data_IF_818054573629
#
_entry.id   IF_818054573629
#
_cell.length_a   1.000
_cell.length_b   1.000
_cell.length_c   1.000
_cell.angle_alpha   90.00
_cell.angle_beta   90.00
_cell.angle_gamma   90.00
#
_symmetry.space_group_name_H-M   'P 1'
#
loop_
_entity.id
_entity.type
_entity.pdbx_description
1 polymer ?
#
# COMPACT_ATOMS: atom_id res chain seq x y z
N UNK A 1 -14.16 47.60 2.53
CA UNK A 1 -13.55 46.78 3.23
C UNK A 1 -12.80 45.48 2.10
N UNK A 2 -11.73 44.93 1.75
CA UNK A 2 -11.79 43.82 1.37
C UNK A 2 -12.09 42.42 1.81
N UNK A 3 -12.66 41.42 1.92
CA UNK A 3 -12.76 40.46 2.63
C UNK A 3 -12.03 39.49 1.70
N UNK A 4 -10.27 39.50 2.52
CA UNK A 4 -10.10 37.98 1.84
C UNK A 4 -10.30 37.01 2.43
N UNK A 5 -10.86 35.93 1.85
CA UNK A 5 -11.84 35.11 2.32
C UNK A 5 -10.47 33.83 3.03
N UNK A 6 -11.05 34.00 4.34
CA UNK A 6 -10.27 32.68 4.87
C UNK A 6 -9.75 31.20 4.51
N UNK A 7 -10.65 31.36 3.61
CA UNK A 7 -10.39 29.64 2.44
C UNK A 7 -9.47 29.82 1.69
N UNK A 8 -8.82 31.02 1.27
CA UNK A 8 -7.53 30.97 0.75
C UNK A 8 -6.56 31.15 1.62
N UNK A 9 -5.92 31.57 2.72
CA UNK A 9 -5.51 31.29 3.88
C UNK A 9 -4.78 29.97 4.18
N UNK A 10 -6.16 29.15 4.06
CA UNK A 10 -5.99 27.67 4.66
C UNK A 10 -5.14 26.65 3.61
N UNK A 11 -4.70 27.02 2.16
CA UNK A 11 -4.07 26.31 1.65
C UNK A 11 -2.78 26.10 2.69
N UNK A 12 -2.32 25.73 2.97
CA UNK A 12 -1.28 25.53 3.78
C UNK A 12 -0.01 25.68 2.80
N UNK A 13 0.76 26.92 3.14
CA UNK A 13 1.95 26.96 2.05
C UNK A 13 2.48 26.01 2.10
N UNK A 14 3.13 25.94 0.45
CA UNK A 14 4.01 24.34 0.12
C UNK A 14 4.91 24.29 1.24
N UNK A 15 5.44 25.03 1.64
CA UNK A 15 6.31 24.01 2.74
C UNK A 15 5.64 22.93 4.05
N UNK A 16 5.00 23.66 4.35
CA UNK A 16 3.49 23.19 5.72
C UNK A 16 3.18 21.91 4.82
N UNK A 17 2.64 22.29 3.97
CA UNK A 17 1.87 21.22 3.10
C UNK A 17 2.99 19.63 3.22
N UNK A 18 4.34 20.11 2.74
CA UNK A 18 5.56 18.91 2.86
C UNK A 18 5.38 18.43 3.98
N UNK A 19 5.81 19.21 5.04
CA UNK A 19 5.89 19.02 6.33
C UNK A 19 4.82 18.05 7.15
N UNK A 20 3.82 18.48 6.83
CA UNK A 20 2.79 17.62 7.43
C UNK A 20 2.48 16.03 6.16
N UNK A 21 2.70 15.95 4.51
CA UNK A 21 2.74 14.73 4.36
C UNK A 21 4.21 13.75 4.99
N UNK A 22 4.99 14.24 4.91
CA UNK A 22 6.06 13.66 5.45
C UNK A 22 6.34 12.93 6.67
N UNK A 23 5.34 13.91 7.75
CA UNK A 23 5.16 13.73 8.70
C UNK A 23 3.73 12.24 8.90
N UNK A 24 2.49 12.52 8.17
CA UNK A 24 2.15 11.69 8.08
C UNK A 24 2.53 10.09 7.12
N UNK A 25 3.31 9.91 6.44
CA UNK A 25 3.66 9.35 5.72
C UNK A 25 4.86 8.41 6.51
N UNK A 26 5.36 9.46 6.83
CA UNK A 26 6.70 8.59 8.24
C UNK A 26 5.63 7.68 9.65
N UNK A 27 4.51 8.65 10.02
CA UNK A 27 3.76 7.56 10.81
C UNK A 27 2.96 6.99 10.50
N UNK A 28 3.17 6.70 9.68
CA UNK A 28 2.38 5.14 8.49
C UNK A 28 3.54 4.28 8.46
N UNK A 29 4.61 4.34 7.85
CA UNK A 29 5.78 3.74 7.23
C UNK A 29 6.36 3.09 8.72
N UNK A 30 7.08 3.88 9.27
CA UNK A 30 8.16 4.06 9.90
C UNK A 30 8.09 2.55 11.28
N UNK A 31 6.86 2.61 12.38
CA UNK A 31 6.39 1.77 13.09
C UNK A 31 5.68 0.57 12.48
N UNK A 32 4.84 0.65 11.45
CA UNK A 32 4.00 -0.70 11.18
C UNK A 32 4.69 -1.35 10.06
N UNK A 33 5.45 -0.91 8.84
CA UNK A 33 6.46 -1.35 8.34
C UNK A 33 7.17 -2.59 8.58
N UNK A 34 7.47 -3.57 8.04
CA UNK A 34 7.70 -5.30 7.93
C UNK A 34 9.45 -5.14 7.42
N UNK A 35 10.08 -5.60 7.71
CA UNK A 35 11.76 -5.61 7.64
C UNK A 35 11.97 -7.14 6.59
N UNK A 36 10.97 -7.63 5.81
CA UNK A 36 10.92 -8.87 5.33
C UNK A 36 11.22 -8.38 3.93
N UNK A 37 11.22 -7.51 3.26
CA UNK A 37 11.51 -7.18 1.79
C UNK A 37 9.82 -7.04 1.14
N UNK A 38 8.77 -7.87 1.84
CA UNK A 38 7.20 -7.43 1.27
C UNK A 38 7.07 -6.23 0.99
N UNK A 39 7.88 -5.12 1.79
CA UNK A 39 7.09 -3.88 1.15
C UNK A 39 5.74 -3.91 1.86
N UNK A 40 5.14 -4.46 2.66
CA UNK A 40 3.62 -4.64 3.29
C UNK A 40 4.14 -4.45 4.80
N UNK A 41 2.57 -3.82 5.38
CA UNK A 41 3.13 -3.84 6.76
C UNK A 41 1.98 -4.05 8.06
N UNK A 42 2.68 -3.97 9.46
CA UNK A 42 1.57 -4.98 10.79
C UNK A 42 0.34 -4.04 10.42
N UNK A 43 -0.46 -4.55 11.51
CA UNK A 43 -2.07 -4.32 11.46
C UNK A 43 -2.23 -3.66 12.71
N UNK A 44 -1.47 -3.20 13.44
CA UNK A 44 -1.30 -2.67 14.91
C UNK A 44 0.28 -2.58 15.14
N UNK A 45 0.64 -1.91 16.12
CA UNK A 45 1.38 -1.77 16.97
C UNK A 45 1.69 -0.86 18.14
N UNK A 46 2.11 -2.13 19.54
CA UNK A 46 2.41 -2.69 19.31
C UNK A 46 2.06 -4.21 18.74
N UNK A 47 2.29 -4.91 18.49
CA UNK A 47 1.98 -6.27 17.92
C UNK A 47 1.50 -6.88 18.98
N UNK A 48 0.31 -7.45 18.71
CA UNK A 48 -0.45 -8.42 19.85
C UNK A 48 0.11 -10.12 19.22
N UNK A 49 -0.28 -11.24 20.58
CA UNK A 49 0.29 -12.25 20.25
C UNK A 49 -0.33 -13.08 19.13
N UNK A 50 -1.50 -12.53 18.61
CA UNK A 50 -2.34 -13.44 17.51
C UNK A 50 -2.49 -12.90 16.21
N UNK A 51 -1.55 -11.47 16.46
CA UNK A 51 -1.76 -10.68 15.59
C UNK A 51 -1.20 -11.73 13.95
N UNK A 52 -2.27 -11.36 12.85
CA UNK A 52 -1.43 -11.98 11.33
C UNK A 52 -0.17 -11.07 11.33
N UNK A 53 1.37 -11.76 10.42
CA UNK A 53 2.22 -10.88 10.14
C UNK A 53 2.73 -9.66 9.36
N UNK A 54 0.95 -9.74 8.28
CA UNK A 54 1.30 -8.15 7.49
C UNK A 54 -0.61 -7.71 7.68
N UNK A 55 -0.86 -6.79 7.74
CA UNK A 55 -2.42 -6.09 7.93
C UNK A 55 -2.97 -6.25 6.63
N UNK A 56 -4.56 -5.90 6.81
CA UNK A 56 -5.22 -6.26 5.71
C UNK A 56 -4.94 -4.78 4.70
N UNK A 57 -5.73 -5.14 3.63
CA UNK A 57 -5.13 -4.39 2.60
C UNK A 57 -5.95 -2.90 2.49
N UNK A 58 -7.05 -2.83 3.27
CA UNK A 58 -6.96 -1.51 3.77
C UNK A 58 -6.43 -0.53 4.58
N UNK A 59 -5.82 -1.66 5.70
CA UNK A 59 -4.82 -0.38 5.97
C UNK A 59 -3.52 0.08 5.29
N UNK A 60 -3.01 -0.87 4.36
CA UNK A 60 -2.21 -0.70 3.60
C UNK A 60 -1.94 0.10 2.59
N UNK A 61 -3.58 0.09 2.09
CA UNK A 61 -3.89 1.04 0.67
C UNK A 61 -3.85 2.90 1.19
N UNK A 62 -4.01 3.22 2.68
CA UNK A 62 -3.65 3.99 3.62
C UNK A 62 -2.35 4.76 3.67
N UNK A 63 -1.14 3.89 3.35
CA UNK A 63 0.17 4.30 3.58
C UNK A 63 0.21 4.60 1.73
N UNK A 64 0.12 3.24 1.17
CA UNK A 64 -0.04 3.68 -0.32
C UNK A 64 -0.51 5.76 -0.66
N UNK A 65 -1.83 5.70 -0.74
CA UNK A 65 -2.23 7.07 -0.37
C UNK A 65 -0.99 7.86 0.18
N UNK A 66 -0.85 7.53 1.16
CA UNK A 66 0.37 8.48 1.83
C UNK A 66 1.07 8.86 0.94
N UNK A 67 2.08 7.97 0.22
CA UNK A 67 3.07 8.06 -1.14
C UNK A 67 2.44 8.84 -1.78
N UNK A 68 1.43 8.30 -2.47
CA UNK A 68 0.99 9.00 -3.84
C UNK A 68 0.98 11.07 -3.50
N UNK A 69 0.33 11.32 -1.95
CA UNK A 69 -0.06 12.61 -1.45
C UNK A 69 1.42 12.91 -1.43
N UNK A 70 2.19 12.70 -1.19
CA UNK A 70 3.85 12.94 -1.01
C UNK A 70 4.10 13.52 -2.68
N UNK A 71 3.79 12.66 -3.40
CA UNK A 71 4.05 12.85 -5.02
C UNK A 71 3.68 14.53 -5.30
N UNK A 72 2.30 14.77 -4.70
CA UNK A 72 1.83 15.73 -4.91
C UNK A 72 2.20 17.03 -4.55
N UNK A 73 3.04 16.81 -3.11
CA UNK A 73 3.98 17.95 -2.81
C UNK A 73 5.21 18.20 -2.85
N UNK A 74 6.31 17.11 -3.33
CA UNK A 74 7.43 17.00 -4.09
C UNK A 74 7.85 16.18 -4.18
N UNK A 75 8.61 16.12 -6.06
CA UNK A 75 8.56 15.42 -6.60
C UNK A 75 9.80 14.39 -6.12
N UNK A 76 10.83 15.14 -5.57
CA UNK A 76 11.81 14.02 -4.71
C UNK A 76 10.96 12.56 -3.78
N UNK A 77 9.79 12.36 -3.88
CA UNK A 77 9.28 11.65 -3.33
C UNK A 77 8.74 10.24 -4.32
N UNK A 78 8.91 10.49 -5.51
CA UNK A 78 8.27 9.80 -6.93
C UNK A 78 8.70 8.47 -6.87
N UNK A 79 9.56 7.75 -6.64
CA UNK A 79 9.96 6.48 -6.32
C UNK A 79 8.91 5.64 -5.46
N UNK A 80 8.42 6.34 -4.46
CA UNK A 80 7.76 5.96 -2.98
C UNK A 80 6.20 5.06 -3.70
N UNK A 81 5.70 5.56 -4.26
CA UNK A 81 4.39 5.28 -4.91
C UNK A 81 4.61 4.05 -5.79
N UNK A 82 6.02 3.77 -6.31
CA UNK A 82 5.97 2.19 -7.12
C UNK A 82 6.22 1.41 -6.53
N UNK A 83 7.64 1.51 -5.06
CA UNK A 83 7.52 0.56 -4.45
C UNK A 83 6.31 0.18 -3.54
N UNK A 84 4.97 0.73 -3.23
CA UNK A 84 3.73 0.72 -2.85
C UNK A 84 2.79 -0.22 -3.64
N UNK A 85 3.26 0.48 -4.79
CA UNK A 85 2.47 -0.26 -6.01
C UNK A 85 3.35 -2.17 -5.66
N UNK A 86 4.12 -2.30 -6.37
CA UNK A 86 4.40 -3.70 -5.94
C UNK A 86 4.10 -4.56 -5.04
N UNK A 87 4.33 -3.52 -3.78
CA UNK A 87 3.80 -4.62 -2.34
C UNK A 87 1.94 -4.26 -2.43
N UNK A 88 1.29 -3.88 -3.01
CA UNK A 88 0.04 -3.89 -3.06
C UNK A 88 0.07 -4.69 -4.12
N UNK A 89 0.38 -5.54 -5.12
CA UNK A 89 0.32 -6.55 -5.76
C UNK A 89 0.54 -8.05 -5.00
N UNK A 90 0.69 -7.78 -3.97
CA UNK A 90 0.40 -9.13 -3.07
C UNK A 90 -0.68 -8.98 -2.58
N UNK A 91 -1.90 -8.64 -2.62
CA UNK A 91 -3.05 -8.75 -2.52
C UNK A 91 -3.92 -8.94 -3.79
N UNK A 92 -3.38 -8.98 -4.51
CA UNK A 92 -4.08 -9.24 -6.43
C UNK A 92 -4.16 -10.65 -6.51
N UNK A 93 -5.67 -11.08 -6.96
CA UNK A 93 -5.89 -12.09 -6.92
C UNK A 93 -6.71 -12.73 -8.05
N UNK A 94 -6.11 -13.78 -8.54
CA UNK A 94 -6.63 -13.82 -10.39
C UNK A 94 -7.75 -15.17 -10.08
N UNK A 95 -8.24 -15.38 -9.30
CA UNK A 95 -9.32 -16.48 -9.40
C UNK A 95 -9.78 -17.20 -8.49
N UNK A 96 -9.90 -16.23 -6.91
CA UNK A 96 -10.80 -17.00 -5.91
C UNK A 96 -11.70 -16.37 -5.04
N UNK A 97 -12.14 -15.27 -5.78
CA UNK A 97 -13.27 -14.22 -5.14
C UNK A 97 -14.76 -14.88 -5.43
N UNK A 98 -15.41 -14.60 -4.81
CA UNK A 98 -17.26 -15.12 -4.45
C UNK A 98 -17.53 -15.11 -5.89
N UNK A 99 -17.24 -13.58 -6.33
CA UNK A 99 -17.89 -13.01 -7.83
C UNK A 99 -16.87 -14.20 -9.02
N UNK A 100 -15.78 -14.20 -8.97
CA UNK A 100 -15.08 -15.33 -10.10
C UNK A 100 -14.10 -14.74 -11.12
N UNK A 101 -13.86 -12.59 -10.41
CA UNK A 101 -13.49 -12.27 -11.19
C UNK A 101 -12.12 -11.90 -10.45
N UNK A 102 -11.15 -11.21 -11.18
CA UNK A 102 -9.84 -10.98 -11.04
C UNK A 102 -10.06 -9.67 -9.92
N UNK A 103 -9.32 -9.78 -9.06
CA UNK A 103 -9.53 -8.23 -7.30
C UNK A 103 -8.38 -8.32 -6.79
N UNK A 104 -8.38 -7.42 -5.94
CA UNK A 104 -7.60 -7.14 -4.47
C UNK A 104 -8.13 -8.00 -3.68
N UNK A 105 -7.73 -9.38 -3.06
CA UNK A 105 -8.60 -10.18 -1.70
C UNK A 105 -8.00 -8.69 -0.55
N UNK A 106 -8.68 -9.41 0.50
CA UNK A 106 -8.81 -8.36 2.18
C UNK A 106 -7.39 -9.08 2.59
N UNK A 107 -6.80 -9.58 2.26
CA UNK A 107 -5.62 -10.11 3.10
C UNK A 107 -4.51 -10.81 1.84
N UNK A 108 -3.06 -10.48 2.15
CA UNK A 108 -2.10 -10.28 0.96
C UNK A 108 -2.25 -12.06 0.42
N UNK A 109 -2.53 -12.58 -0.60
CA UNK A 109 -2.20 -13.40 -1.56
C UNK A 109 -0.44 -14.24 -1.51
N UNK A 110 -0.11 -14.08 -0.24
CA UNK A 110 1.34 -14.64 -0.30
C UNK A 110 1.64 -16.17 -1.53
N UNK A 111 1.70 -16.03 -2.31
CA UNK A 111 3.12 -16.99 -2.92
C UNK A 111 4.74 -16.40 -2.42
N UNK A 112 4.59 -17.09 -0.97
CA UNK A 112 5.89 -16.91 -0.36
C UNK A 112 7.32 -17.53 -1.41
N UNK A 113 8.02 -17.14 -2.03
CA UNK A 113 9.34 -17.42 -2.87
C UNK A 113 8.38 -18.01 -4.12
N UNK A 114 8.53 -17.42 -5.36
CA UNK A 114 9.30 -17.72 -6.26
C UNK A 114 9.96 -16.88 -7.17
N UNK A 115 11.04 -15.87 -7.49
CA UNK A 115 11.10 -14.86 -8.32
C UNK A 115 11.24 -15.63 -9.65
N UNK A 116 10.35 -15.07 -10.91
CA UNK A 116 10.42 -15.58 -12.07
C UNK A 116 9.00 -16.21 -12.80
N UNK A 117 8.93 -15.93 -13.82
CA UNK A 117 8.07 -16.18 -14.75
C UNK A 117 7.42 -18.06 -14.38
N UNK A 118 6.31 -17.83 -14.21
CA UNK A 118 5.35 -18.95 -13.95
C UNK A 118 4.07 -18.88 -14.77
N UNK A 119 4.84 -19.09 -16.39
CA UNK A 119 3.41 -19.69 -17.33
C UNK A 119 2.54 -20.64 -16.63
N UNK A 120 1.34 -20.28 -16.19
CA UNK A 120 0.48 -21.99 -15.84
C UNK A 120 0.79 -23.07 -17.08
N UNK A 121 1.47 -24.29 -16.47
CA UNK A 121 1.56 -25.66 -16.85
C UNK A 121 0.15 -26.04 -17.10
N UNK A 122 -0.67 -26.63 -18.36
CA UNK A 122 -1.42 -27.31 -18.73
C UNK A 122 -1.76 -28.18 -18.18
N UNK A 123 -2.68 -27.95 -17.46
CA UNK A 123 -3.34 -29.74 -16.44
C UNK A 123 -3.20 -31.07 -17.59
N UNK A 124 -2.84 -31.95 -17.72
CA UNK A 124 -2.84 -32.97 -18.19
C UNK A 124 -4.28 -33.61 -18.01
N UNK A 125 -5.00 -33.79 -18.61
CA UNK A 125 -6.43 -34.77 -18.06
C UNK A 125 -6.03 -36.36 -18.07
N UNK A 126 -6.51 -36.95 -16.88
CA UNK A 126 -6.51 -38.19 -17.32
C UNK A 126 -6.78 -39.39 -17.82
N UNK A 127 -6.56 -39.95 -19.22
CA UNK A 127 -6.47 -41.11 -20.14
C UNK A 127 -7.67 -41.92 -19.18
N UNK A 128 -8.45 -42.69 -19.74
CA UNK A 128 -9.42 -44.23 -19.25
C UNK A 128 -8.28 -45.01 -19.10
#
# INVERSE_FOLDING_TARGET
>A
MPTTSAAAAERLGPARALTRAVAAYSALWRPFGTNDGSGLVREQVPVAADDKPYSYEWPYSQVHIAALDLTAVDAAYESEPAERTKAQEHFWHVGKGTTGCPGYASYPVVACGEGGEGGAAPRRRPAP
#
